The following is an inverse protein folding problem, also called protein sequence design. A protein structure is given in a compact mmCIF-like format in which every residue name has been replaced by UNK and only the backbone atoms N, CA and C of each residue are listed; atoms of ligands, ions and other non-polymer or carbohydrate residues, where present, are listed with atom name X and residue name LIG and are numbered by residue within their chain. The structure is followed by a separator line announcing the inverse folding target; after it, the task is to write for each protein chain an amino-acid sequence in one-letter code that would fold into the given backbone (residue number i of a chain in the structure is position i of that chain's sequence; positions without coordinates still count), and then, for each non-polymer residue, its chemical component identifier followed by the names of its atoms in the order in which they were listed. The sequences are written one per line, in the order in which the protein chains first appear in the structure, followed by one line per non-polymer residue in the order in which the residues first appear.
data_IF_016484092949
#
_entry.id   IF_016484092949
#
_cell.length_a   1.000
_cell.length_b   1.000
_cell.length_c   1.000
_cell.angle_alpha   90.00
_cell.angle_beta   90.00
_cell.angle_gamma   90.00
#
_symmetry.space_group_name_H-M   'P 1'
#
loop_
_entity.id
_entity.type
_entity.pdbx_description
1 polymer ?
#
# COMPACT_ATOMS: atom_id res chain seq x y z
N UNK A 1 -13.50 -13.11 -22.15
CA UNK A 1 -12.93 -11.46 -21.97
C UNK A 1 -12.58 -11.42 -20.71
N UNK A 2 -12.02 -11.19 -19.63
CA UNK A 2 -11.95 -10.47 -18.42
C UNK A 2 -12.45 -9.48 -18.33
N UNK A 3 -12.89 -9.17 -16.86
CA UNK A 3 -13.78 -8.23 -16.77
C UNK A 3 -13.36 -6.73 -16.75
N UNK A 4 -13.70 -5.62 -17.60
CA UNK A 4 -13.21 -4.35 -17.25
C UNK A 4 -12.90 -3.54 -16.38
N UNK A 5 -13.73 -3.66 -15.25
CA UNK A 5 -13.85 -2.65 -14.41
C UNK A 5 -12.76 -3.35 -13.70
N UNK A 6 -12.86 -4.27 -13.47
CA UNK A 6 -11.30 -5.16 -12.61
C UNK A 6 -10.16 -4.91 -13.28
N UNK A 7 -9.92 -4.75 -14.56
CA UNK A 7 -8.88 -3.92 -14.98
C UNK A 7 -8.77 -2.74 -14.82
N UNK A 8 -9.21 -1.39 -14.70
CA UNK A 8 -9.02 -0.39 -14.63
C UNK A 8 -8.50 -0.37 -12.41
N UNK A 9 -9.34 -1.37 -12.05
CA UNK A 9 -9.08 -1.29 -10.13
C UNK A 9 -7.32 -1.97 -10.52
N UNK A 10 -6.61 -2.85 -11.12
CA UNK A 10 -5.43 -3.00 -11.32
C UNK A 10 -4.40 -1.85 -11.49
N UNK A 11 -4.94 -0.79 -11.54
CA UNK A 11 -3.90 0.53 -12.10
C UNK A 11 -3.72 0.85 -10.25
N UNK A 12 -4.75 0.66 -9.54
CA UNK A 12 -4.33 0.54 -7.79
C UNK A 12 -3.43 -0.01 -7.60
N UNK A 13 -2.63 -1.18 -8.17
CA UNK A 13 -2.21 -1.99 -7.34
C UNK A 13 -0.54 -1.40 -7.39
N UNK A 14 0.32 -0.78 -8.67
CA UNK A 14 1.40 -0.11 -8.67
C UNK A 14 0.90 0.58 -7.67
N UNK A 15 0.01 2.05 -7.29
CA UNK A 15 -0.04 2.90 -6.22
C UNK A 15 0.65 2.37 -4.61
N UNK A 16 -0.48 1.02 -3.91
CA UNK A 16 -0.08 1.46 -2.95
C UNK A 16 1.61 0.21 -3.06
N UNK A 17 1.98 -0.68 -3.86
CA UNK A 17 3.74 -0.97 -3.72
C UNK A 17 4.33 0.04 -3.67
N UNK A 18 4.49 1.29 -4.67
CA UNK A 18 5.00 2.29 -4.58
C UNK A 18 5.16 3.32 -2.90
N UNK A 19 3.88 3.30 -2.70
CA UNK A 19 3.93 3.61 -1.18
C UNK A 19 4.39 2.72 -0.35
N UNK A 20 4.75 1.73 -0.18
CA UNK A 20 5.07 0.72 1.04
C UNK A 20 6.45 0.86 0.56
N UNK A 21 6.76 0.93 -0.55
CA UNK A 21 8.51 1.27 -1.09
C UNK A 21 8.70 1.95 -1.03
N UNK A 22 8.39 3.40 -0.96
CA UNK A 22 9.23 4.93 -0.68
C UNK A 22 9.94 5.00 0.41
N UNK A 23 9.17 4.19 1.46
CA UNK A 23 10.25 4.66 2.73
C UNK A 23 9.92 3.11 3.75
N UNK A 24 11.01 2.99 4.49
CA UNK A 24 10.65 1.37 5.10
C UNK A 24 9.67 1.90 6.26
N UNK A 25 9.44 3.30 7.17
CA UNK A 25 8.39 3.20 7.49
C UNK A 25 6.90 3.30 7.38
N UNK A 26 7.24 3.66 6.05
CA UNK A 26 5.88 3.19 5.44
C UNK A 26 4.84 1.46 5.98
N UNK A 27 3.91 1.81 6.27
CA UNK A 27 2.60 0.57 6.39
C UNK A 27 1.32 0.97 6.05
N UNK A 28 0.42 0.07 5.56
CA UNK A 28 -1.02 -0.02 5.93
C UNK A 28 -1.33 -1.11 6.80
N UNK A 29 -2.22 -0.55 7.47
CA UNK A 29 -3.13 -1.46 8.72
C UNK A 29 -4.39 -2.07 7.80
N UNK A 30 -4.70 -3.65 7.86
CA UNK A 30 -6.02 -4.12 7.53
C UNK A 30 -6.29 -4.84 8.48
N UNK A 31 -7.58 -4.60 8.29
CA UNK A 31 -8.51 -5.87 9.37
C UNK A 31 -9.08 -6.71 8.56
N UNK A 32 -8.51 -8.04 8.81
CA UNK A 32 -9.24 -9.09 7.61
C UNK A 32 -10.07 -10.24 8.90
N UNK A 33 -11.02 -9.27 10.05
CA UNK A 33 -11.98 -10.10 10.55
C UNK A 33 -11.45 -10.97 11.34
N UNK A 34 -10.20 -11.63 11.75
CA UNK A 34 -9.53 -12.45 12.49
C UNK A 34 -8.35 -11.49 13.41
N UNK A 35 -7.57 -10.77 12.51
CA UNK A 35 -6.49 -9.97 13.45
C UNK A 35 -6.12 -8.88 12.35
N UNK A 36 -5.75 -7.60 13.13
CA UNK A 36 -5.52 -6.67 12.51
C UNK A 36 -3.68 -6.64 11.88
N UNK A 37 -3.26 -6.39 10.93
CA UNK A 37 -2.20 -6.47 10.35
C UNK A 37 -1.82 -5.42 9.96
N UNK A 38 -0.42 -5.08 10.45
CA UNK A 38 0.56 -3.60 9.60
C UNK A 38 1.28 -4.63 8.91
N UNK A 39 0.75 -4.06 7.51
CA UNK A 39 1.63 -4.73 6.44
C UNK A 39 2.75 -3.70 5.94
N UNK A 40 3.81 -3.94 5.24
CA UNK A 40 5.27 -3.04 4.73
C UNK A 40 5.95 -3.72 3.84
N UNK A 41 6.30 -3.27 3.17
CA UNK A 41 7.85 -3.80 1.94
C UNK A 41 8.96 -3.29 2.18
N UNK A 42 9.90 -4.69 2.43
CA UNK A 42 10.93 -4.36 2.30
C UNK A 42 11.92 -4.14 0.97
N UNK A 43 12.81 -3.60 0.99
CA UNK A 43 13.87 -3.20 -0.18
C UNK A 43 14.13 -4.63 -0.90
N UNK A 44 14.03 -5.54 -0.67
CA UNK A 44 13.96 -6.97 -1.44
C UNK A 44 13.02 -6.88 -2.29
N UNK A 45 11.78 -5.88 -2.14
CA UNK A 45 10.37 -6.18 -2.67
C UNK A 45 9.43 -7.33 -1.76
N UNK A 46 9.76 -7.60 -0.82
CA UNK A 46 8.44 -8.61 0.01
C UNK A 46 7.89 -7.72 1.11
N UNK A 47 6.51 -8.23 0.87
CA UNK A 47 5.64 -8.09 1.78
C UNK A 47 5.95 -8.80 3.32
N UNK A 48 5.98 -8.19 4.27
CA UNK A 48 5.99 -8.56 5.56
C UNK A 48 4.28 -8.14 6.35
N UNK A 49 4.26 -8.95 7.50
CA UNK A 49 3.07 -8.65 8.15
C UNK A 49 2.86 -8.58 9.55
N UNK A 50 3.18 -7.64 10.43
CA UNK A 50 2.85 -7.63 12.00
C UNK A 50 1.74 -8.00 12.70
N UNK A 51 1.49 -8.95 13.03
CA UNK A 51 -0.16 -9.10 13.78
C UNK A 51 -0.10 -8.28 15.40
N UNK A 52 -1.04 -7.25 15.42
CA UNK A 52 -1.04 -6.79 16.25
C UNK A 52 -1.62 -7.05 17.36
N UNK A 53 -2.54 -8.39 17.38
CA UNK A 53 -3.06 -8.89 18.24
C UNK A 53 -1.81 -9.84 18.93
N UNK A 54 -0.71 -10.02 18.24
CA UNK A 54 0.21 -10.74 18.98
C UNK A 54 1.46 -10.34 18.65
N UNK A 55 1.82 -8.73 19.53
CA UNK A 55 3.08 -7.71 19.09
C UNK A 55 4.22 -8.70 19.69
N UNK A 56 4.13 -9.34 20.07
CA UNK A 56 5.77 -10.24 20.90
C UNK A 56 5.97 -11.34 19.58
N UNK A 57 5.15 -11.07 18.49
CA UNK A 57 6.01 -12.42 17.66
C UNK A 57 6.25 -11.72 16.43
N UNK A 58 7.34 -12.82 15.71
CA UNK A 58 8.12 -11.91 14.76
C UNK A 58 7.12 -11.70 13.46
N UNK A 59 7.60 -10.63 12.23
CA UNK A 59 6.72 -10.33 11.25
C UNK A 59 6.40 -12.03 10.62
N UNK A 60 5.54 -11.84 9.90
CA UNK A 60 5.06 -13.06 8.98
C UNK A 60 5.28 -12.74 7.38
N UNK A 61 6.47 -13.63 6.80
CA UNK A 61 6.54 -13.44 5.17
C UNK A 61 5.44 -13.55 4.58
N UNK A 62 5.28 -12.21 4.18
CA UNK A 62 3.19 -12.40 3.17
C UNK A 62 2.97 -12.12 2.21
N UNK A 63 4.45 -11.97 1.44
CA UNK A 63 4.28 -12.15 -0.32
C UNK A 63 3.21 -12.92 -1.21
N UNK A 64 3.37 -13.63 -0.60
CA UNK A 64 2.47 -15.24 -1.40
C UNK A 64 0.87 -14.72 -1.10
N UNK A 65 0.28 -14.08 -0.07
CA UNK A 65 -1.04 -13.19 0.49
C UNK A 65 -1.39 -11.98 -0.49
N UNK A 66 -0.12 -11.42 -0.89
CA UNK A 66 -0.18 -10.53 -1.52
C UNK A 66 -1.12 -10.51 -3.33
N UNK A 67 -1.89 -11.52 -3.54
CA UNK A 67 -2.59 -11.42 -4.89
C UNK A 67 -3.48 -10.59 -5.21
N UNK A 68 -3.27 -10.49 -6.58
CA UNK A 68 -4.27 -9.10 -7.07
C UNK A 68 -6.00 -8.98 -6.13
N UNK A 69 -6.09 -10.43 -5.87
CA UNK A 69 -7.54 -10.04 -5.46
C UNK A 69 -7.85 -9.76 -3.90
N UNK A 70 -6.34 -10.48 -3.15
CA UNK A 70 -6.31 -9.92 -1.98
C UNK A 70 -5.57 -8.15 -1.84
N UNK A 71 -5.25 -7.68 -2.54
CA UNK A 71 -4.37 -6.55 -2.53
C UNK A 71 -5.68 -5.59 -3.07
N UNK A 72 -6.59 -5.79 -4.56
CA UNK A 72 -7.64 -4.92 -4.69
C UNK A 72 -8.57 -4.93 -2.88
N UNK A 73 -8.48 -6.16 -2.36
CA UNK A 73 -10.04 -6.13 -1.52
C UNK A 73 -9.17 -5.10 -0.09
N UNK A 74 -8.00 -5.20 0.17
CA UNK A 74 -6.80 -4.29 0.79
C UNK A 74 -7.56 -2.45 0.79
N UNK A 75 -7.17 -2.65 -0.58
CA UNK A 75 -7.77 -1.03 -1.01
C UNK A 75 -8.74 -0.62 -1.07
N UNK A 76 -9.81 -1.09 -1.14
CA UNK A 76 -11.34 -1.39 -0.60
C UNK A 76 -11.17 -1.05 0.66
N UNK A 77 -10.75 -1.65 1.57
CA UNK A 77 -10.89 -1.44 3.31
C UNK A 77 -10.43 0.01 3.67
N UNK A 78 -9.03 0.37 2.50
CA UNK A 78 -8.67 1.88 2.75
C UNK A 78 -9.40 2.71 2.38
N UNK A 79 -10.15 2.63 1.23
CA UNK A 79 -11.29 3.11 1.12
C UNK A 79 -12.13 3.92 1.83
N UNK A 80 -12.21 2.67 3.00
CA UNK A 80 -13.46 3.23 3.89
C UNK A 80 -12.88 3.39 5.10
N UNK A 81 -11.59 3.59 5.66
CA UNK A 81 -11.05 3.78 6.65
C UNK A 81 -10.78 5.44 6.91
N UNK A 82 -10.72 5.94 8.19
CA UNK A 82 -9.94 7.52 8.05
C UNK A 82 -8.81 7.45 8.06
N UNK A 83 -7.61 8.39 7.61
CA UNK A 83 -6.66 8.93 6.86
C UNK A 83 -5.64 8.77 8.60
N UNK A 84 -5.10 8.78 8.39
CA UNK A 84 -3.71 8.52 9.63
C UNK A 84 -2.45 9.50 9.93
N UNK A 85 -2.19 9.77 8.59
CA UNK A 85 -1.36 11.00 9.00
C UNK A 85 -1.61 12.63 8.95
N UNK A 86 -2.39 12.70 7.73
CA UNK A 86 -2.66 14.45 7.58
C UNK A 86 -4.26 13.86 7.52
N UNK A 87 -4.96 14.43 8.51
CA UNK A 87 -6.63 14.25 8.59
C UNK A 87 -7.18 15.26 7.58
N UNK A 88 -6.45 15.91 6.49
CA UNK A 88 -7.94 16.72 5.95
C UNK A 88 -8.60 15.42 4.58
N UNK A 89 -7.59 13.99 4.81
CA UNK A 89 -8.48 13.88 3.34
C UNK A 89 -9.84 13.06 3.72
N UNK A 90 -9.88 12.26 2.82
CA UNK A 90 -11.74 11.44 3.04
C UNK A 90 -10.97 9.67 3.82
N UNK A 91 -9.83 9.74 3.13
CA UNK A 91 -9.95 7.95 3.25
C UNK A 91 -8.61 8.10 3.42
N UNK A 92 -7.93 6.99 4.39
CA UNK A 92 -6.65 6.27 4.50
C UNK A 92 -6.18 6.10 2.88
N UNK A 93 -6.95 5.35 2.10
CA UNK A 93 -6.48 5.32 0.37
C UNK A 93 -6.13 6.82 -0.55
N UNK A 94 -7.22 7.51 -0.10
CA UNK A 94 -7.08 9.18 -0.58
C UNK A 94 -5.46 9.70 -0.27
N UNK A 95 -5.47 9.57 1.27
CA UNK A 95 -3.77 9.60 1.39
C UNK A 95 -2.53 9.16 1.27
N UNK A 96 -3.14 8.08 1.00
CA UNK A 96 -1.79 7.15 0.46
C UNK A 96 -1.63 7.43 -1.06
N UNK A 97 -2.95 7.30 -1.58
CA UNK A 97 -2.65 7.61 -3.36
C UNK A 97 -2.50 9.57 -3.55
N UNK A 98 -2.30 10.30 -2.74
CA UNK A 98 -1.87 11.19 -2.88
C UNK A 98 -0.53 11.87 -2.34
N UNK A 99 0.00 11.43 -1.54
CA UNK A 99 1.57 11.30 -0.81
C UNK A 99 2.44 10.84 -2.03
N UNK A 100 1.86 9.45 -2.73
CA UNK A 100 2.65 8.31 -3.42
C UNK A 100 2.30 9.30 -5.14
N UNK A 101 1.79 9.96 -5.50
CA UNK A 101 1.74 10.22 -6.41
C UNK A 101 2.38 11.45 -6.99
N UNK A 102 2.51 12.72 -5.61
CA UNK A 102 3.14 13.37 -5.96
C UNK A 102 4.48 13.11 -5.45
N UNK A 103 5.09 12.02 -4.62
CA UNK A 103 6.28 11.83 -4.42
C UNK A 103 6.92 11.35 -5.89
N UNK A 104 6.06 10.29 -6.90
CA UNK A 104 6.75 9.72 -7.45
C UNK A 104 7.15 10.91 -8.68
N UNK A 105 6.01 11.70 -8.56
CA UNK A 105 6.21 13.06 -9.90
C UNK A 105 6.85 13.74 -9.59
N UNK A 106 7.98 13.93 -8.48
CA UNK A 106 8.63 14.93 -8.12
C UNK A 106 9.84 13.80 -8.49
N UNK A 107 10.30 12.59 -8.16
CA UNK A 107 11.37 11.91 -8.36
C UNK A 107 11.79 11.38 -9.96
N UNK A 108 10.30 11.49 -11.20
CA UNK A 108 10.66 11.75 -12.12
C UNK A 108 11.38 13.00 -12.75
N UNK A 109 10.41 14.01 -12.20
CA UNK A 109 11.67 15.44 -12.27
C UNK A 109 12.63 15.39 -11.99
N UNK A 110 13.37 14.94 -11.21
CA UNK A 110 14.37 15.11 -10.72
C UNK A 110 15.28 13.82 -11.56
N UNK A 111 15.10 12.75 -11.72
CA UNK A 111 15.28 12.00 -12.77
C UNK A 111 15.85 12.53 -14.32
N UNK A 112 14.86 12.68 -15.24
CA UNK A 112 14.70 13.71 -16.27
C UNK A 112 15.56 14.79 -15.94
N UNK A 113 16.26 15.44 -15.10
CA UNK A 113 16.98 16.39 -15.08
C UNK A 113 18.38 15.47 -14.89
N UNK A 114 18.36 14.51 -14.05
CA UNK A 114 19.81 13.95 -14.20
C UNK A 114 20.71 13.09 -15.32
N UNK A 115 19.60 12.85 -16.33
CA UNK A 115 19.96 12.22 -17.43
C UNK A 115 20.20 13.52 -18.89
N UNK A 116 19.90 14.92 -18.59
CA UNK A 116 20.49 15.70 -19.01
C UNK A 116 22.00 16.50 -19.31
#
# INVERSE_FOLDING_TARGET
MRDIPTLLELEEIPVLWQYLYMDEENFITVDNGMAKLEIRMRESCTFHAKNLNFPDLPDLEYTEMMTIPNMLGIIDQLKNVPPVEIKSFSSRWEEVRSITLATVAQNKMKWERWKR
#
